data_IF_228613724442
#
_entry.id   IF_228613724442
#
_cell.length_a   1.000
_cell.length_b   1.000
_cell.length_c   1.000
_cell.angle_alpha   90.00
_cell.angle_beta   90.00
_cell.angle_gamma   90.00
#
_symmetry.space_group_name_H-M   'P 1'
#
loop_
_entity.id
_entity.type
_entity.pdbx_description
1 polymer ?
#
# COMPACT_ATOMS: atom_id res chain seq x y z
N UNK A 1 26.92 -44.76 -77.70
CA UNK A 1 26.55 -45.14 -76.63
C UNK A 1 27.49 -44.19 -75.44
N UNK A 2 26.61 -42.96 -75.03
CA UNK A 2 26.79 -42.10 -74.33
C UNK A 2 25.81 -41.85 -73.31
N UNK A 3 26.07 -42.07 -72.10
CA UNK A 3 25.11 -41.90 -70.80
C UNK A 3 25.22 -40.65 -70.17
N UNK A 4 24.17 -38.98 -70.24
CA UNK A 4 24.57 -38.17 -69.39
C UNK A 4 23.68 -38.14 -68.41
N UNK A 5 24.81 -37.40 -67.61
CA UNK A 5 24.41 -37.84 -65.72
C UNK A 5 23.73 -35.87 -65.85
N UNK A 6 22.40 -35.73 -65.00
CA UNK A 6 21.60 -34.95 -65.14
C UNK A 6 22.18 -34.50 -64.00
N UNK A 7 22.98 -33.26 -63.39
CA UNK A 7 22.93 -32.62 -62.05
C UNK A 7 21.39 -32.05 -61.50
N UNK A 8 21.05 -32.45 -60.43
CA UNK A 8 20.01 -31.82 -59.49
C UNK A 8 20.38 -30.77 -58.90
N UNK A 9 19.91 -29.44 -59.06
CA UNK A 9 19.62 -28.47 -58.20
C UNK A 9 19.17 -28.94 -57.25
N UNK A 10 19.79 -28.69 -56.03
CA UNK A 10 19.30 -28.53 -54.52
C UNK A 10 19.07 -26.88 -54.41
N UNK A 11 17.68 -26.55 -54.25
CA UNK A 11 17.14 -25.16 -53.82
C UNK A 11 17.25 -24.97 -52.41
N UNK A 12 18.02 -24.07 -51.65
CA UNK A 12 17.60 -24.30 -49.89
C UNK A 12 17.02 -23.22 -49.54
N UNK A 13 15.80 -23.14 -49.47
CA UNK A 13 14.91 -22.23 -49.62
C UNK A 13 15.57 -21.82 -47.51
N UNK A 14 15.80 -20.06 -48.02
CA UNK A 14 16.17 -19.80 -46.14
C UNK A 14 14.89 -19.51 -45.62
N UNK A 15 14.06 -20.10 -44.75
CA UNK A 15 13.18 -19.26 -43.72
C UNK A 15 13.61 -18.81 -43.11
N UNK A 16 13.62 -16.93 -43.25
CA UNK A 16 13.89 -16.48 -41.71
C UNK A 16 12.77 -16.34 -41.11
N UNK A 17 12.90 -17.21 -40.02
CA UNK A 17 12.01 -17.08 -38.68
C UNK A 17 11.94 -15.39 -38.28
N UNK A 18 11.37 -14.43 -38.62
CA UNK A 18 11.32 -12.99 -37.53
C UNK A 18 10.47 -13.86 -36.33
N UNK A 19 11.10 -13.75 -34.64
CA UNK A 19 10.97 -13.93 -33.86
C UNK A 19 10.53 -12.72 -33.51
N UNK A 20 8.82 -12.36 -33.48
CA UNK A 20 8.53 -11.38 -33.11
C UNK A 20 8.66 -11.70 -31.45
N UNK A 21 9.39 -10.87 -31.02
CA UNK A 21 9.40 -11.01 -29.13
C UNK A 21 8.58 -10.23 -28.98
N UNK A 22 7.19 -10.79 -29.04
CA UNK A 22 5.71 -9.59 -28.30
C UNK A 22 6.30 -9.98 -26.77
N UNK A 23 6.90 -8.34 -26.76
CA UNK A 23 7.25 -7.82 -25.15
C UNK A 23 5.38 -7.73 -24.53
N UNK A 24 5.59 -8.60 -23.76
CA UNK A 24 4.03 -8.90 -23.18
C UNK A 24 4.54 -7.98 -22.02
N UNK A 25 3.26 -7.05 -22.68
CA UNK A 25 3.06 -5.78 -21.72
C UNK A 25 2.93 -6.03 -20.27
N UNK A 26 3.50 -5.76 -18.95
CA UNK A 26 3.14 -6.25 -17.95
C UNK A 26 1.76 -5.55 -17.32
N UNK A 27 0.80 -6.72 -17.35
CA UNK A 27 -0.21 -6.47 -17.07
C UNK A 27 -0.90 -5.63 -16.08
N UNK A 28 -0.86 -4.06 -15.62
CA UNK A 28 -0.98 -3.53 -14.76
C UNK A 28 -2.13 -4.34 -14.00
N UNK A 29 -2.27 -3.80 -12.76
CA UNK A 29 -2.56 -4.61 -11.36
C UNK A 29 -4.25 -4.12 -11.65
N UNK A 30 -5.03 -4.56 -12.59
CA UNK A 30 -6.23 -4.40 -12.69
C UNK A 30 -7.29 -4.51 -11.44
N UNK A 31 -7.61 -3.16 -10.53
CA UNK A 31 -8.56 -3.23 -9.71
C UNK A 31 -7.50 -2.75 -8.57
N UNK A 32 -5.95 -2.13 -8.45
CA UNK A 32 -5.58 -1.54 -7.20
C UNK A 32 -6.23 -0.64 -6.65
N UNK A 33 -6.75 -0.69 -5.07
CA UNK A 33 -6.98 0.26 -4.33
C UNK A 33 -6.20 1.31 -3.75
N UNK A 34 -6.37 2.04 -3.06
CA UNK A 34 -5.65 3.04 -2.47
C UNK A 34 -6.70 3.39 -1.49
N UNK A 35 -5.20 3.53 -0.27
CA UNK A 35 -6.01 4.17 0.92
C UNK A 35 -5.05 5.06 1.71
N UNK A 36 -5.57 5.20 2.74
CA UNK A 36 -4.68 6.15 4.05
C UNK A 36 -4.66 5.51 5.30
N UNK A 37 -3.80 5.50 5.94
CA UNK A 37 -3.64 5.39 7.26
C UNK A 37 -4.29 6.34 8.29
N UNK A 38 -4.25 6.73 9.46
CA UNK A 38 -3.80 7.88 10.45
C UNK A 38 -4.44 7.66 12.15
N UNK A 39 -4.19 6.82 12.46
CA UNK A 39 -5.04 6.33 13.77
C UNK A 39 -5.23 7.23 14.94
N UNK A 40 -4.58 7.75 14.83
CA UNK A 40 -4.00 8.91 16.46
C UNK A 40 -5.02 10.08 15.56
N UNK A 41 -4.86 10.38 14.73
CA UNK A 41 -5.75 12.07 13.84
C UNK A 41 -6.93 11.57 14.04
N UNK A 42 -7.53 10.35 13.50
CA UNK A 42 -8.67 9.54 13.16
C UNK A 42 -9.66 9.85 15.04
N UNK A 43 -8.82 9.36 15.69
CA UNK A 43 -9.47 9.22 17.30
C UNK A 43 -8.94 10.59 18.19
N UNK A 44 -8.02 11.04 17.62
CA UNK A 44 -7.95 12.06 18.64
C UNK A 44 -7.33 13.68 17.82
N UNK A 45 -7.49 13.62 16.57
CA UNK A 45 -7.09 14.61 16.19
C UNK A 45 -8.01 16.07 16.71
N UNK A 46 -7.04 16.93 16.88
CA UNK A 46 -7.38 18.37 16.89
C UNK A 46 -8.01 19.46 16.59
N UNK A 47 -8.60 18.95 15.31
CA UNK A 47 -9.53 19.24 14.09
C UNK A 47 -10.93 18.68 14.00
N UNK A 48 -11.21 19.50 15.14
CA UNK A 48 -13.03 19.09 14.91
C UNK A 48 -13.21 17.84 15.31
N UNK A 49 -14.33 17.27 15.11
CA UNK A 49 -15.28 15.79 15.35
C UNK A 49 -14.66 14.86 14.46
N UNK A 50 -14.39 13.45 15.03
CA UNK A 50 -14.43 12.25 14.22
C UNK A 50 -15.25 12.20 12.61
N UNK A 51 -16.21 12.45 13.00
CA UNK A 51 -17.55 13.38 11.46
C UNK A 51 -16.64 13.20 10.47
N UNK A 52 -16.19 14.95 11.11
CA UNK A 52 -15.72 15.92 10.14
C UNK A 52 -14.18 15.48 9.84
N UNK A 53 -13.42 14.86 10.43
CA UNK A 53 -12.51 14.20 9.76
C UNK A 53 -12.48 13.18 8.59
N UNK A 54 -13.46 12.17 9.27
CA UNK A 54 -13.63 10.92 8.21
C UNK A 54 -14.25 11.64 6.99
N UNK A 55 -15.48 12.96 7.00
CA UNK A 55 -15.35 13.68 5.75
C UNK A 55 -14.21 14.44 5.05
N UNK A 56 -13.17 14.59 5.60
CA UNK A 56 -11.88 15.55 5.37
C UNK A 56 -11.27 14.40 4.47
N UNK A 57 -11.33 12.83 4.88
CA UNK A 57 -10.70 11.71 4.42
C UNK A 57 -11.39 11.09 3.10
N UNK A 58 -12.94 11.67 3.19
CA UNK A 58 -13.55 10.82 2.11
C UNK A 58 -13.77 12.04 0.34
N UNK A 59 -13.39 13.32 0.78
CA UNK A 59 -12.51 14.15 -0.05
C UNK A 59 -11.27 14.11 -0.52
N UNK A 60 -10.50 12.86 0.05
CA UNK A 60 -9.48 12.49 -0.74
C UNK A 60 -9.56 11.83 -1.86
N UNK A 61 -10.78 10.69 -1.87
CA UNK A 61 -11.26 9.87 -2.92
C UNK A 61 -10.73 9.07 -3.02
N UNK A 62 -10.53 8.61 -2.03
CA UNK A 62 -10.15 6.95 -1.55
C UNK A 62 -10.98 6.32 -1.04
N UNK A 63 -11.36 4.55 -1.55
CA UNK A 63 -11.85 3.78 -0.93
C UNK A 63 -11.35 2.92 0.60
N UNK A 64 -10.45 3.24 1.19
CA UNK A 64 -9.81 1.64 2.26
C UNK A 64 -9.06 2.97 2.91
N UNK A 65 -9.47 2.63 4.36
CA UNK A 65 -8.99 3.31 5.77
C UNK A 65 -8.45 2.04 6.52
N UNK A 66 -7.43 2.09 6.62
CA UNK A 66 -6.76 1.58 7.52
C UNK A 66 -6.68 1.54 8.94
N UNK A 67 -7.43 0.73 9.65
CA UNK A 67 -7.71 1.06 11.18
C UNK A 67 -6.94 -0.07 12.02
N UNK A 68 -5.87 0.32 13.35
CA UNK A 68 -5.64 -0.92 14.22
C UNK A 68 -6.42 -0.58 15.67
N UNK A 69 -6.55 -1.77 16.17
CA UNK A 69 -7.31 -2.63 16.91
C UNK A 69 -6.21 -3.34 17.95
N UNK A 70 -6.25 -2.90 19.20
CA UNK A 70 -5.12 -3.16 19.80
C UNK A 70 -6.06 -3.83 21.29
N UNK A 71 -5.24 -5.09 20.92
CA UNK A 71 -5.87 -6.59 21.95
C UNK A 71 -6.04 -6.47 23.25
N UNK A 72 -4.81 -6.06 23.68
CA UNK A 72 -4.07 -5.24 25.07
C UNK A 72 -5.19 -4.26 25.76
N UNK A 73 -5.84 -3.19 24.95
CA UNK A 73 -6.86 -1.66 25.12
C UNK A 73 -7.81 -2.59 24.98
N UNK A 74 -8.48 -3.63 24.09
CA UNK A 74 -9.43 -3.79 24.35
C UNK A 74 -9.87 -4.77 25.06
N UNK A 75 -9.39 -5.75 25.11
CA UNK A 75 -8.97 -6.74 26.30
C UNK A 75 -8.50 -6.58 27.97
N UNK A 76 -8.21 -5.59 28.27
CA UNK A 76 -7.44 -5.14 29.70
C UNK A 76 -7.33 -6.32 30.60
N UNK A 77 -8.78 -7.09 31.09
CA UNK A 77 -8.84 -8.24 31.69
C UNK A 77 -9.05 -9.77 31.04
N UNK A 78 -8.92 -10.78 31.60
CA UNK A 78 -9.10 -12.03 30.90
C UNK A 78 -10.94 -11.89 30.50
N UNK A 79 -11.26 -11.92 29.46
CA UNK A 79 -12.86 -12.63 29.40
C UNK A 79 -13.27 -14.20 29.65
N UNK A 80 -13.92 -14.22 30.42
CA UNK A 80 -14.58 -15.42 30.82
C UNK A 80 -15.24 -16.27 29.39
N UNK A 81 -15.82 -15.55 28.23
CA UNK A 81 -16.59 -16.13 27.36
C UNK A 81 -15.07 -15.28 26.26
N UNK A 82 -14.37 -15.67 25.78
CA UNK A 82 -13.15 -15.07 25.03
C UNK A 82 -13.21 -14.81 23.45
N UNK A 83 -14.54 -15.78 22.72
CA UNK A 83 -15.58 -15.33 21.50
C UNK A 83 -16.02 -14.85 21.71
N UNK A 84 -16.78 -14.62 22.27
CA UNK A 84 -18.30 -13.34 22.49
C UNK A 84 -17.70 -12.06 22.75
N UNK A 85 -18.46 -11.14 21.81
CA UNK A 85 -18.10 -9.79 21.85
C UNK A 85 -18.81 -8.90 22.93
N UNK A 86 -19.57 -9.52 23.74
CA UNK A 86 -20.44 -9.30 24.70
C UNK A 86 -19.81 -9.89 25.79
N UNK A 87 -18.56 -10.37 26.13
CA UNK A 87 -18.17 -10.09 27.42
C UNK A 87 -17.60 -9.00 28.17
N UNK A 88 -18.00 -8.42 29.26
CA UNK A 88 -17.78 -7.49 30.07
C UNK A 88 -16.48 -7.03 30.29
N UNK A 89 -15.23 -8.56 29.51
CA UNK A 89 -14.15 -7.99 29.64
C UNK A 89 -13.54 -7.28 28.27
N UNK A 90 -13.90 -6.89 27.37
CA UNK A 90 -13.98 -6.41 26.01
C UNK A 90 -14.40 -4.78 26.22
N UNK A 91 -13.64 -4.16 25.50
CA UNK A 91 -13.96 -2.46 25.92
C UNK A 91 -14.04 -2.58 24.55
N UNK A 92 -15.18 -2.00 23.68
CA UNK A 92 -15.36 -1.52 22.13
C UNK A 92 -15.96 -0.35 22.55
N UNK A 93 -15.52 0.46 23.16
CA UNK A 93 -16.17 1.75 23.15
C UNK A 93 -15.79 2.49 22.17
N UNK A 94 -14.05 2.66 22.24
CA UNK A 94 -13.40 3.35 21.27
C UNK A 94 -13.07 2.79 19.53
N UNK A 95 -12.97 1.06 19.70
CA UNK A 95 -13.02 0.67 17.97
C UNK A 95 -14.26 0.89 17.81
N UNK A 96 -15.63 0.66 18.48
CA UNK A 96 -16.84 1.34 17.84
C UNK A 96 -17.10 2.60 17.14
N UNK A 97 -16.93 3.33 17.83
CA UNK A 97 -17.16 4.88 17.29
C UNK A 97 -16.13 4.86 16.17
N UNK A 98 -15.06 4.68 16.11
CA UNK A 98 -14.41 4.89 14.81
C UNK A 98 -14.91 3.64 13.66
N UNK A 99 -14.66 2.29 13.90
CA UNK A 99 -15.28 1.72 12.62
C UNK A 99 -16.30 1.76 12.32
N UNK A 100 -17.71 2.62 13.41
CA UNK A 100 -18.94 2.60 12.72
C UNK A 100 -18.91 4.01 12.15
N UNK A 101 -17.69 4.92 12.28
CA UNK A 101 -17.71 5.87 11.17
C UNK A 101 -17.21 5.62 9.81
N UNK A 102 -15.98 4.91 9.61
CA UNK A 102 -15.70 4.58 8.77
C UNK A 102 -16.68 3.56 8.11
N UNK A 103 -17.52 2.72 8.70
CA UNK A 103 -18.62 2.31 7.97
C UNK A 103 -19.39 3.07 7.39
N UNK A 104 -20.36 4.20 7.74
CA UNK A 104 -20.91 4.86 7.80
C UNK A 104 -20.96 6.17 6.07
N UNK A 105 -19.46 6.02 6.34
CA UNK A 105 -19.16 7.26 4.90
C UNK A 105 -18.65 6.43 3.88
N UNK A 106 -19.04 4.89 3.99
CA UNK A 106 -18.99 4.20 3.01
C UNK A 106 -17.32 3.66 2.35
N UNK A 107 -16.74 4.00 3.74
CA UNK A 107 -15.21 3.45 3.33
C UNK A 107 -15.22 1.34 3.72
N UNK A 108 -13.72 1.31 2.83
CA UNK A 108 -13.82 -0.03 3.20
C UNK A 108 -12.58 0.16 4.46
N UNK A 109 -12.26 -0.65 5.60
CA UNK A 109 -11.77 -0.84 6.33
C UNK A 109 -10.75 -1.84 5.90
N UNK A 110 -9.61 -1.64 6.65
CA UNK A 110 -8.29 -2.69 6.73
C UNK A 110 -8.12 -2.58 7.58
N UNK A 111 -8.78 -3.90 8.51
CA UNK A 111 -8.22 -3.82 9.96
C UNK A 111 -6.95 -4.96 10.55
N UNK A 112 -6.02 -3.64 11.10
CA UNK A 112 -5.01 -4.64 12.36
C UNK A 112 -5.02 -5.12 13.23
N UNK A 113 -4.79 -6.11 13.45
CA UNK A 113 -4.89 -6.79 14.91
C UNK A 113 -3.60 -7.16 15.55
N UNK A 114 -3.24 -6.18 16.76
CA UNK A 114 -2.11 -6.00 17.49
C UNK A 114 -2.47 -6.00 19.18
N UNK A 115 -1.18 -6.11 19.74
CA UNK A 115 -0.57 -5.82 21.09
C UNK A 115 -1.54 -6.84 21.99
N UNK A 116 -0.36 -7.59 22.33
CA UNK A 116 -1.10 -9.10 23.64
C UNK A 116 -1.12 -8.10 25.06
N UNK A 117 -2.25 -8.77 25.33
CA UNK A 117 -2.61 -8.09 27.19
C UNK A 117 -1.73 -8.77 28.09
N UNK A 118 -1.28 -7.99 29.28
CA UNK A 118 -1.01 -8.93 30.42
C UNK A 118 -1.17 -9.92 30.74
N UNK A 119 -2.24 -10.48 30.82
CA UNK A 119 -2.75 -11.32 31.27
C UNK A 119 -2.52 -12.83 30.34
N UNK A 120 -2.35 -12.31 29.01
CA UNK A 120 -2.17 -13.30 28.20
C UNK A 120 -0.47 -13.52 27.50
N UNK A 121 0.15 -12.70 28.35
CA UNK A 121 1.85 -13.28 27.86
C UNK A 121 2.49 -12.79 29.13
N UNK A 122 2.00 -13.04 30.48
CA UNK A 122 2.73 -12.80 31.91
C UNK A 122 3.64 -12.20 32.24
N UNK A 123 2.18 -10.73 32.23
CA UNK A 123 2.71 -9.43 32.27
C UNK A 123 3.62 -8.68 31.57
N UNK A 124 4.28 -9.41 30.56
CA UNK A 124 5.11 -8.55 29.67
C UNK A 124 4.55 -7.45 28.61
N UNK A 125 5.69 -6.70 28.06
CA UNK A 125 5.08 -5.50 27.64
C UNK A 125 4.01 -6.13 25.93
N UNK A 126 3.06 -5.44 25.47
CA UNK A 126 2.03 -5.54 24.58
C UNK A 126 2.62 -5.95 23.09
N UNK A 127 3.94 -6.24 22.88
CA UNK A 127 4.81 -6.62 21.63
C UNK A 127 5.33 -8.51 21.93
N UNK A 128 5.43 -8.49 23.52
CA UNK A 128 5.30 -10.29 23.27
C UNK A 128 3.91 -10.73 22.55
N UNK A 129 4.30 -12.10 22.04
CA UNK A 129 3.64 -12.52 21.38
C UNK A 129 2.68 -13.63 22.87
N UNK A 130 1.68 -13.93 22.64
CA UNK A 130 1.31 -14.86 23.87
C UNK A 130 1.80 -16.21 24.02
N UNK A 131 1.90 -16.93 24.95
CA UNK A 131 1.99 -18.53 24.72
C UNK A 131 1.12 -19.09 24.53
N UNK A 132 -0.02 -18.75 24.72
CA UNK A 132 -1.10 -19.73 24.67
C UNK A 132 -1.79 -19.23 23.05
N UNK A 133 -1.56 -20.00 21.92
CA UNK A 133 -2.16 -19.49 21.07
C UNK A 133 -3.35 -19.36 20.91
N UNK A 134 -3.83 -20.21 21.05
CA UNK A 134 -5.49 -20.41 21.70
C UNK A 134 -6.21 -18.92 22.01
N UNK A 135 -5.47 -18.41 22.66
CA UNK A 135 -5.88 -16.72 23.73
C UNK A 135 -5.77 -15.87 22.26
N UNK A 136 -5.00 -15.15 21.19
CA UNK A 136 -4.93 -15.04 20.37
C UNK A 136 -6.04 -15.17 19.42
N UNK A 137 -6.66 -16.49 19.06
CA UNK A 137 -7.40 -17.30 18.39
C UNK A 137 -8.75 -16.83 18.58
N UNK A 138 -8.62 -16.79 19.72
CA UNK A 138 -10.29 -16.45 20.48
C UNK A 138 -10.62 -14.90 20.35
N UNK A 139 -9.55 -13.82 20.51
CA UNK A 139 -9.72 -12.65 20.14
C UNK A 139 -10.33 -12.71 19.35
N UNK A 140 -9.23 -13.07 18.16
CA UNK A 140 -9.66 -13.16 16.81
C UNK A 140 -11.26 -13.33 16.23
N UNK A 141 -11.63 -14.26 16.52
CA UNK A 141 -12.90 -15.14 16.53
C UNK A 141 -14.26 -13.56 16.99
N UNK A 142 -13.99 -13.04 17.98
CA UNK A 142 -14.54 -12.02 18.79
C UNK A 142 -14.56 -10.82 18.19
N UNK A 143 -13.97 -10.41 17.33
CA UNK A 143 -13.93 -9.32 16.50
C UNK A 143 -14.26 -8.99 15.80
N UNK A 144 -13.71 -10.57 14.94
CA UNK A 144 -14.97 -11.27 13.43
C UNK A 144 -16.21 -11.16 13.94
N UNK A 145 -16.93 -11.64 15.00
CA UNK A 145 -18.15 -11.23 15.04
C UNK A 145 -18.75 -10.03 15.58
N UNK A 146 -17.78 -9.21 16.37
CA UNK A 146 -18.07 -7.73 16.16
C UNK A 146 -18.42 -6.78 15.22
N UNK A 147 -17.44 -7.54 13.97
CA UNK A 147 -17.41 -6.15 13.15
C UNK A 147 -17.85 -7.20 11.97
N UNK A 148 -18.44 -8.14 11.45
CA UNK A 148 -18.63 -9.29 10.30
C UNK A 148 -18.91 -8.46 8.98
N UNK A 149 -18.91 -7.15 9.06
CA UNK A 149 -19.15 -6.50 7.75
C UNK A 149 -17.57 -5.96 6.91
N UNK A 150 -16.16 -6.73 8.36
CA UNK A 150 -14.92 -5.98 7.63
C UNK A 150 -14.48 -7.22 6.54
N UNK A 151 -13.92 -6.87 5.19
CA UNK A 151 -13.11 -7.74 4.25
C UNK A 151 -11.84 -8.08 4.53
N UNK A 152 -11.18 -7.09 4.62
CA UNK A 152 -9.91 -7.06 4.92
C UNK A 152 -8.97 -7.11 6.29
N UNK A 153 -8.07 -8.07 6.50
CA UNK A 153 -7.79 -7.83 7.50
C UNK A 153 -6.30 -8.03 7.90
N UNK A 154 -5.39 -7.59 9.06
CA UNK A 154 -3.90 -8.07 9.15
C UNK A 154 -3.44 -8.54 10.31
N UNK A 155 -2.90 -8.95 10.12
CA UNK A 155 -2.52 -10.11 11.66
C UNK A 155 -0.99 -9.46 12.28
N UNK A 156 -1.11 -8.12 12.98
CA UNK A 156 0.21 -7.55 13.80
C UNK A 156 0.43 -6.68 12.59
N UNK A 157 1.53 -6.17 13.42
CA UNK A 157 2.30 -4.80 12.82
C UNK A 157 3.99 -5.01 12.69
N UNK A 158 4.44 -4.99 11.52
CA UNK A 158 6.02 -5.10 11.48
C UNK A 158 6.63 -6.06 12.53
N UNK A 159 6.61 -7.39 12.53
CA UNK A 159 6.38 -8.19 13.23
C UNK A 159 8.29 -9.17 13.30
N UNK A 160 8.96 -8.23 11.92
CA UNK A 160 9.97 -8.34 11.80
C UNK A 160 11.11 -7.37 12.65
N UNK A 161 10.44 -6.77 13.47
CA UNK A 161 10.76 -5.59 14.51
C UNK A 161 10.92 -5.73 15.60
N UNK A 162 11.89 -6.03 16.18
CA UNK A 162 11.71 -6.55 17.92
C UNK A 162 10.93 -5.18 18.82
N UNK A 163 11.04 -3.81 17.96
CA UNK A 163 9.86 -3.13 18.49
C UNK A 163 8.88 -3.93 18.70
N UNK A 164 8.00 -4.19 17.87
CA UNK A 164 6.86 -4.90 17.52
C UNK A 164 6.41 -5.93 17.57
N UNK A 165 7.24 -7.15 18.09
CA UNK A 165 7.46 -8.32 18.40
C UNK A 165 8.52 -9.01 19.07
N UNK A 166 8.13 -10.08 20.21
CA UNK A 166 9.67 -10.50 21.04
C UNK A 166 8.87 -11.83 21.42
N UNK A 167 9.50 -12.84 21.10
CA UNK A 167 10.94 -12.66 20.31
C UNK A 167 10.44 -12.84 19.06
N UNK A 168 11.33 -11.95 18.11
CA UNK A 168 11.24 -11.43 16.48
C UNK A 168 12.28 -12.69 15.92
N UNK A 169 10.94 -13.85 15.80
CA UNK A 169 11.24 -15.03 15.52
C UNK A 169 9.84 -15.24 14.23
N UNK A 170 10.19 -15.83 13.18
CA UNK A 170 9.28 -16.33 11.92
C UNK A 170 8.36 -16.79 12.47
N UNK A 171 8.65 -18.15 13.04
CA UNK A 171 7.91 -18.98 13.47
C UNK A 171 6.92 -18.51 15.02
N UNK A 172 7.55 -17.86 15.87
CA UNK A 172 6.46 -17.25 16.46
C UNK A 172 5.44 -16.31 16.28
N UNK A 173 6.09 -15.59 15.24
CA UNK A 173 4.81 -14.62 14.73
C UNK A 173 3.61 -16.00 13.72
N UNK A 174 3.98 -16.83 13.11
CA UNK A 174 3.21 -17.42 12.81
C UNK A 174 2.41 -18.86 13.74
N UNK A 175 3.19 -19.42 14.25
CA UNK A 175 2.32 -20.22 15.40
C UNK A 175 1.74 -19.43 16.24
N UNK A 176 2.05 -18.24 16.86
CA UNK A 176 1.54 -18.06 17.66
C UNK A 176 0.51 -16.38 17.84
N UNK A 177 0.71 -15.76 16.47
CA UNK A 177 -0.43 -14.90 15.72
C UNK A 177 -1.00 -15.29 14.61
N UNK A 178 -0.15 -15.34 13.56
CA UNK A 178 -0.75 -15.23 12.45
C UNK A 178 -1.44 -16.49 12.08
N UNK A 179 -1.33 -17.59 12.23
CA UNK A 179 -2.02 -19.01 11.89
C UNK A 179 -3.23 -18.79 12.79
N UNK A 180 -2.98 -18.45 14.50
CA UNK A 180 -4.36 -18.49 15.31
C UNK A 180 -5.47 -17.30 14.99
N UNK A 181 -4.86 -16.14 14.54
CA UNK A 181 -5.51 -15.12 13.84
C UNK A 181 -6.23 -15.42 12.83
N UNK A 182 -5.21 -16.26 11.83
CA UNK A 182 -6.40 -16.25 10.60
C UNK A 182 -7.62 -17.42 10.25
N UNK A 183 -7.10 -18.07 11.23
CA UNK A 183 -8.18 -19.67 11.73
C UNK A 183 -9.43 -18.94 12.29
N UNK A 184 -9.20 -17.77 13.18
CA UNK A 184 -9.94 -17.42 14.04
C UNK A 184 -11.51 -16.30 13.33
N UNK A 185 -10.35 -15.97 12.37
CA UNK A 185 -11.14 -14.85 11.53
C UNK A 185 -11.94 -15.39 10.63
N UNK A 186 -11.88 -16.76 10.20
CA UNK A 186 -12.01 -17.55 8.64
C UNK A 186 -12.95 -18.34 9.36
N UNK A 187 -13.05 -18.72 10.63
CA UNK A 187 -13.99 -19.62 11.49
C UNK A 187 -15.34 -18.69 11.23
N UNK A 188 -15.41 -17.65 11.42
CA UNK A 188 -16.54 -16.39 11.26
C UNK A 188 -16.95 -15.63 10.46
N UNK A 189 -16.06 -15.45 9.11
CA UNK A 189 -16.05 -14.99 8.15
C UNK A 189 -15.07 -15.40 6.94
N UNK A 190 -15.84 -16.80 6.55
CA UNK A 190 -14.65 -17.57 5.60
C UNK A 190 -14.55 -16.97 4.03
N UNK A 191 -15.12 -16.29 3.90
CA UNK A 191 -14.49 -15.08 2.65
C UNK A 191 -13.84 -13.69 3.23
N UNK A 192 -13.36 -13.47 4.21
CA UNK A 192 -12.68 -12.76 4.70
C UNK A 192 -10.86 -12.67 4.19
N UNK A 193 -10.46 -11.41 3.86
CA UNK A 193 -9.09 -11.70 3.15
C UNK A 193 -8.37 -11.41 4.18
N UNK A 194 -7.24 -12.24 4.75
CA UNK A 194 -6.44 -12.20 5.96
C UNK A 194 -5.09 -11.82 5.28
N UNK A 195 -4.26 -10.56 5.23
CA UNK A 195 -2.90 -10.51 4.88
C UNK A 195 -2.04 -10.91 6.11
N UNK A 196 -0.80 -11.74 6.05
CA UNK A 196 0.31 -11.95 7.07
C UNK A 196 1.65 -11.28 6.35
N UNK A 197 3.23 -11.67 6.99
CA UNK A 197 3.96 -10.64 7.03
C UNK A 197 3.77 -9.55 7.52
N UNK A 198 3.35 -8.31 6.91
CA UNK A 198 3.16 -6.87 7.37
C UNK A 198 4.60 -6.40 7.84
N UNK A 199 5.04 -6.82 6.94
CA UNK A 199 6.75 -6.47 7.03
C UNK A 199 7.57 -5.01 6.29
N UNK A 200 7.95 -4.57 7.64
CA UNK A 200 9.21 -3.26 7.51
C UNK A 200 9.88 -3.41 6.44
N UNK A 201 10.58 -2.65 5.96
CA UNK A 201 11.74 -2.31 4.37
C UNK A 201 12.80 -3.19 4.85
N UNK A 202 13.53 -3.25 6.24
CA UNK A 202 14.59 -3.26 6.95
C UNK A 202 14.95 -3.92 7.86
N UNK A 203 15.68 -5.14 8.32
CA UNK A 203 15.78 -5.22 9.78
C UNK A 203 15.59 -4.27 10.72
N UNK A 204 16.10 -3.37 11.09
CA UNK A 204 16.79 -2.72 11.82
C UNK A 204 17.38 -3.36 13.27
N UNK A 205 17.44 -2.70 14.47
CA UNK A 205 18.91 -2.80 15.67
C UNK A 205 17.57 -4.36 16.35
N UNK A 206 18.23 -5.40 16.47
CA UNK A 206 17.55 -6.61 16.69
C UNK A 206 16.59 -6.87 16.15
N UNK A 207 16.31 -6.35 14.28
CA UNK A 207 14.80 -7.46 13.70
C UNK A 207 15.81 -8.36 12.75
N UNK A 208 15.05 -8.70 11.81
CA UNK A 208 14.98 -9.63 10.67
C UNK A 208 14.83 -8.94 9.39
N UNK A 209 16.08 -9.00 8.70
CA UNK A 209 15.06 -8.22 6.85
C UNK A 209 14.05 -9.15 6.61
N UNK A 210 13.33 -8.64 5.35
CA UNK A 210 12.03 -9.09 4.82
C UNK A 210 12.37 -10.43 4.29
N UNK A 211 13.59 -10.58 3.32
CA UNK A 211 13.84 -11.31 2.70
C UNK A 211 14.04 -12.94 3.72
N UNK A 212 14.72 -12.47 4.70
CA UNK A 212 14.93 -14.07 5.65
C UNK A 212 13.93 -14.08 6.36
N UNK A 213 12.97 -12.81 6.25
CA UNK A 213 11.06 -13.60 7.18
C UNK A 213 10.25 -14.34 6.69
N UNK A 214 10.46 -13.90 5.20
CA UNK A 214 9.22 -14.32 4.42
C UNK A 214 9.65 -16.02 4.44
N UNK A 215 10.99 -16.07 4.40
CA UNK A 215 11.39 -17.53 4.46
C UNK A 215 11.07 -18.18 5.28
N UNK A 216 11.35 -17.78 6.34
CA UNK A 216 11.47 -18.06 7.83
C UNK A 216 9.32 -18.59 7.75
N UNK A 217 8.89 -17.74 7.48
CA UNK A 217 7.35 -17.63 7.39
C UNK A 217 6.58 -19.05 6.62
N UNK A 218 7.65 -19.18 5.54
CA UNK A 218 7.08 -20.12 4.76
C UNK A 218 7.78 -22.03 5.27
N UNK A 219 8.57 -21.54 6.30
CA UNK A 219 9.28 -22.91 6.78
C UNK A 219 8.21 -23.32 7.98
N UNK A 220 7.94 -22.39 8.56
CA UNK A 220 6.94 -22.33 9.58
C UNK A 220 5.23 -22.67 8.80
N UNK A 221 5.19 -22.77 7.39
CA UNK A 221 3.54 -22.95 7.47
C UNK A 221 3.07 -22.22 7.55
N UNK A 222 2.82 -20.83 7.32
CA UNK A 222 2.13 -19.54 7.40
C UNK A 222 0.99 -19.60 6.16
N UNK A 223 -0.17 -19.48 7.19
CA UNK A 223 -1.48 -19.14 6.39
C UNK A 223 -1.75 -17.62 5.72
N UNK A 224 -2.02 -17.48 4.84
CA UNK A 224 -2.18 -16.25 4.66
C UNK A 224 -2.91 -15.90 2.88
N UNK A 225 -4.34 -14.60 3.48
CA UNK A 225 -4.29 -14.84 1.73
C UNK A 225 -3.98 -13.90 0.79
N UNK A 226 -3.02 -12.67 1.31
CA UNK A 226 -2.26 -11.92 1.46
C UNK A 226 -0.77 -11.83 1.82
N UNK A 227 0.09 -11.49 0.55
CA UNK A 227 1.29 -11.03 1.72
C UNK A 227 1.35 -9.33 2.27
N UNK A 228 1.38 -8.64 3.31
CA UNK A 228 1.38 -7.02 3.49
C UNK A 228 2.62 -6.81 3.96
N UNK A 229 3.35 -5.48 3.12
CA UNK A 229 4.46 -5.21 3.27
C UNK A 229 4.43 -3.41 3.55
N UNK A 230 5.32 -2.41 3.99
CA UNK A 230 5.80 -1.47 4.38
C UNK A 230 7.41 -1.10 3.41
N UNK A 231 6.92 -1.10 2.00
CA UNK A 231 7.97 -0.52 0.76
C UNK A 231 8.75 0.79 1.27
N UNK A 232 8.85 1.32 2.78
CA UNK A 232 9.46 2.41 2.90
C UNK A 232 10.58 2.44 2.12
N UNK A 233 11.05 4.20 1.68
CA UNK A 233 12.70 4.55 1.54
C UNK A 233 13.51 4.65 2.46
N UNK A 234 14.55 4.20 2.61
CA UNK A 234 15.45 3.97 2.96
C UNK A 234 16.24 4.77 3.27
N UNK A 235 16.37 6.03 2.24
CA UNK A 235 17.27 7.19 2.19
C UNK A 235 16.37 8.62 1.77
N UNK A 236 16.25 9.53 1.87
CA UNK A 236 16.04 10.78 0.96
C UNK A 236 15.97 11.23 -0.49
N UNK A 237 16.93 10.10 -0.98
CA UNK A 237 17.17 10.43 -2.23
C UNK A 237 16.57 9.09 -3.59
N UNK A 238 16.09 8.48 -2.75
CA UNK A 238 15.42 7.02 -2.84
C UNK A 238 13.52 7.21 -3.58
N UNK A 239 13.87 7.03 -4.88
CA UNK A 239 12.27 7.07 -5.52
C UNK A 239 11.59 5.76 -5.68
N UNK A 240 10.44 5.88 -6.20
CA UNK A 240 9.77 4.35 -6.36
C UNK A 240 10.50 3.47 -7.03
N UNK A 241 10.97 4.12 -8.31
CA UNK A 241 11.29 3.28 -8.96
C UNK A 241 13.38 3.46 -9.34
N UNK A 242 14.27 4.00 -8.81
CA UNK A 242 15.18 3.81 -8.21
C UNK A 242 15.37 3.97 -7.35
N UNK A 243 16.42 3.29 -6.71
CA UNK A 243 17.60 3.32 -5.17
C UNK A 243 17.01 2.11 -5.03
N UNK A 244 17.40 1.85 -3.78
CA UNK A 244 17.12 0.78 -2.92
C UNK A 244 18.56 -0.35 -2.91
N UNK A 245 18.52 -1.25 -2.66
CA UNK A 245 19.77 -2.12 -3.23
C UNK A 245 19.22 -3.53 -3.55
N UNK A 246 19.76 -3.71 -4.69
CA UNK A 246 19.18 -4.79 -5.64
C UNK A 246 19.57 -5.90 -4.87
N UNK A 247 21.07 -6.47 -3.63
CA UNK A 247 21.45 -7.44 -3.49
C UNK A 247 21.53 -7.62 -2.15
N UNK A 248 20.51 -6.25 -1.50
CA UNK A 248 20.53 -6.38 0.22
C UNK A 248 19.30 -7.00 0.50
N UNK A 249 18.92 -7.69 1.41
CA UNK A 249 17.88 -8.37 2.30
C UNK A 249 16.57 -7.12 2.45
N UNK A 250 16.92 -6.53 2.02
CA UNK A 250 15.90 -5.26 2.46
C UNK A 250 15.01 -5.23 1.09
N UNK A 251 13.69 -4.63 1.34
CA UNK A 251 12.85 -4.49 0.39
C UNK A 251 12.10 -2.92 0.23
N UNK A 252 12.38 -2.01 -0.68
CA UNK A 252 11.94 -0.84 -0.70
C UNK A 252 10.82 -1.26 -1.75
N UNK A 253 10.03 0.37 -2.20
CA UNK A 253 9.08 0.25 -3.27
C UNK A 253 9.69 0.15 -4.54
N UNK A 254 11.88 0.85 -4.43
CA UNK A 254 12.27 0.81 -5.69
C UNK A 254 12.62 -0.84 -5.98
N UNK A 255 13.07 -1.64 -4.88
CA UNK A 255 13.14 -3.00 -5.12
C UNK A 255 11.37 -4.00 -5.04
N UNK A 256 10.55 -3.27 -4.86
CA UNK A 256 9.31 -4.35 -4.78
C UNK A 256 9.09 -5.36 -5.82
N UNK A 257 9.42 -5.53 -6.86
CA UNK A 257 9.99 -6.81 -7.78
C UNK A 257 10.48 -7.94 -7.26
N UNK A 258 11.02 -8.02 -6.10
CA UNK A 258 11.96 -8.66 -5.25
C UNK A 258 11.02 -9.25 -4.39
N UNK A 259 10.49 -8.56 -3.82
CA UNK A 259 8.89 -9.04 -3.19
C UNK A 259 8.18 -10.04 -3.60
N UNK A 260 7.78 -9.71 -5.02
CA UNK A 260 6.75 -10.22 -5.93
C UNK A 260 7.21 -11.42 -5.94
N UNK A 261 8.77 -11.70 -6.38
CA UNK A 261 9.26 -13.23 -6.98
C UNK A 261 8.97 -14.05 -5.47
N UNK A 262 9.22 -13.46 -4.40
CA UNK A 262 9.78 -14.23 -3.13
C UNK A 262 8.40 -14.63 -2.47
N UNK A 263 7.25 -13.92 -2.98
CA UNK A 263 5.93 -14.32 -2.31
C UNK A 263 5.32 -15.33 -3.31
N UNK A 264 5.75 -14.79 -4.84
CA UNK A 264 5.11 -15.93 -5.89
C UNK A 264 6.11 -17.55 -5.53
N UNK A 265 7.76 -17.55 -5.05
CA UNK A 265 8.13 -18.66 -4.54
C UNK A 265 7.50 -19.28 -3.36
N UNK A 266 7.34 -18.28 -2.39
CA UNK A 266 7.22 -19.29 -1.00
C UNK A 266 5.14 -19.51 -1.16
N UNK A 267 4.41 -18.42 -0.98
CA UNK A 267 2.66 -18.47 -1.09
C UNK A 267 2.17 -18.70 -2.47
N UNK A 268 2.81 -19.06 -4.12
CA UNK A 268 1.91 -18.83 -4.82
C UNK A 268 1.67 -17.71 -5.33
N UNK A 269 0.60 -17.69 -6.51
CA UNK A 269 -0.27 -16.46 -6.49
C UNK A 269 -0.40 -15.42 -5.76
N UNK A 270 -0.08 -15.29 -4.69
CA UNK A 270 -0.96 -14.14 -3.46
C UNK A 270 -0.51 -12.72 -3.74
N UNK A 271 -1.72 -11.90 -4.05
CA UNK A 271 -1.74 -11.00 -3.60
C UNK A 271 -0.78 -9.98 -3.00
N UNK A 272 0.17 -8.96 -3.21
CA UNK A 272 0.84 -8.09 -2.45
C UNK A 272 -0.03 -6.84 -1.91
N UNK A 273 -0.35 -6.42 -0.43
CA UNK A 273 -1.05 -5.34 0.24
C UNK A 273 0.49 -4.28 0.65
N UNK A 274 0.48 -3.17 0.07
CA UNK A 274 1.17 -1.87 0.15
C UNK A 274 0.22 -1.28 1.60
N UNK A 275 0.56 -1.95 2.89
CA UNK A 275 -0.54 -1.46 4.05
C UNK A 275 -0.03 -0.22 4.57
N UNK A 276 1.23 0.17 4.39
CA UNK A 276 1.93 1.59 4.94
C UNK A 276 3.15 1.66 4.03
N UNK A 277 2.87 3.23 3.23
CA UNK A 277 4.38 4.21 2.78
C UNK A 277 3.89 5.81 3.09
N UNK A 278 5.11 6.25 2.50
CA UNK A 278 4.64 7.56 2.86
C UNK A 278 6.52 8.00 2.41
N UNK A 279 6.74 9.16 2.62
CA UNK A 279 7.99 9.83 2.37
C UNK A 279 7.64 11.12 3.70
N UNK A 280 9.12 11.30 4.27
CA UNK A 280 8.74 12.36 5.28
C UNK A 280 9.38 13.77 4.89
N UNK A 281 9.03 14.68 5.43
CA UNK A 281 8.82 15.92 4.94
C UNK A 281 10.49 16.77 5.57
N UNK A 282 11.29 17.64 4.75
CA UNK A 282 11.64 19.09 4.94
C UNK A 282 11.22 19.76 4.96
N UNK A 283 10.86 21.42 5.34
CA UNK A 283 10.95 21.00 6.87
C UNK A 283 9.50 19.64 7.55
N UNK A 284 9.82 19.42 8.50
CA UNK A 284 10.59 19.46 9.59
C UNK A 284 11.83 18.34 10.06
N UNK A 285 11.71 17.59 9.32
CA UNK A 285 12.58 16.62 9.50
C UNK A 285 13.88 16.34 8.64
N UNK A 286 15.05 17.27 9.17
CA UNK A 286 16.14 17.35 8.32
C UNK A 286 17.00 16.19 7.89
N UNK A 287 16.61 14.88 8.49
CA UNK A 287 17.65 13.82 8.21
C UNK A 287 17.21 12.82 7.26
N UNK A 288 15.41 12.64 7.50
CA UNK A 288 14.76 12.10 6.13
C UNK A 288 14.19 12.27 5.36
N UNK A 289 13.75 13.77 5.66
CA UNK A 289 13.10 14.69 4.80
C UNK A 289 13.11 14.99 3.40
N UNK A 290 12.08 14.53 2.94
CA UNK A 290 12.06 15.68 1.71
C UNK A 290 11.81 16.68 1.21
N UNK A 291 11.98 18.15 0.41
CA UNK A 291 10.59 18.92 0.05
C UNK A 291 9.58 18.48 -0.01
N UNK A 292 8.54 19.45 1.06
CA UNK A 292 7.10 19.14 0.58
C UNK A 292 6.63 18.75 -0.90
N UNK A 293 6.94 19.63 -1.84
CA UNK A 293 6.64 19.33 -3.47
C UNK A 293 7.35 17.95 -4.04
N UNK A 294 8.60 17.36 -3.56
CA UNK A 294 9.02 16.16 -3.68
C UNK A 294 8.37 15.13 -3.25
N UNK A 295 7.81 15.17 -2.00
CA UNK A 295 7.07 14.15 -1.56
C UNK A 295 5.72 13.68 -2.39
N UNK A 296 5.22 15.39 -2.94
CA UNK A 296 3.91 15.02 -3.98
C UNK A 296 4.24 13.97 -5.07
N UNK A 297 5.52 14.48 -5.70
CA UNK A 297 6.00 14.01 -7.29
C UNK A 297 6.13 12.55 -6.74
N UNK A 298 6.58 12.29 -5.64
CA UNK A 298 7.13 10.88 -4.92
C UNK A 298 6.19 10.05 -4.97
N UNK A 299 5.11 10.12 -4.10
CA UNK A 299 3.47 9.85 -3.91
C UNK A 299 3.17 9.61 -5.30
N UNK A 300 2.78 10.87 -6.03
CA UNK A 300 2.62 9.88 -7.64
C UNK A 300 2.75 9.17 -8.20
N UNK A 301 4.70 8.89 -8.34
CA UNK A 301 5.50 7.88 -8.47
C UNK A 301 4.90 6.74 -8.14
N UNK A 302 4.95 6.38 -7.07
CA UNK A 302 4.70 5.21 -6.19
C UNK A 302 3.18 4.89 -6.31
N UNK A 303 2.12 5.38 -6.61
CA UNK A 303 1.02 5.36 -7.04
C UNK A 303 0.73 4.79 -8.25
N UNK A 304 1.86 5.17 -9.70
CA UNK A 304 2.24 4.56 -10.67
C UNK A 304 2.58 3.21 -10.75
N UNK A 305 3.39 3.16 -9.86
CA UNK A 305 4.61 1.65 -10.03
C UNK A 305 4.24 0.74 -9.11
N UNK A 306 2.93 1.06 -7.87
CA UNK A 306 2.20 0.38 -7.15
C UNK A 306 0.96 -0.32 -8.27
N UNK A 307 0.76 0.40 -9.34
CA UNK A 307 -0.05 0.16 -10.52
C UNK A 307 -0.12 -0.59 -11.50
N UNK A 308 1.54 -0.63 -11.64
CA UNK A 308 2.16 -1.10 -12.78
C UNK A 308 2.63 -2.63 -12.73
N UNK A 309 3.11 -2.65 -11.47
CA UNK A 309 3.06 -3.91 -10.81
C UNK A 309 2.08 -5.49 -10.66
N UNK A 310 2.15 -5.99 -11.07
CA UNK A 310 1.41 -7.44 -11.35
C UNK A 310 0.72 -8.02 -9.22
N UNK A 311 0.13 -8.41 -8.97
CA UNK A 311 -1.03 -9.00 -8.05
C UNK A 311 -0.78 -7.98 -6.71
N UNK A 312 0.39 -6.56 -6.99
CA UNK A 312 -0.20 -5.42 -5.94
C UNK A 312 -1.59 -4.86 -6.13
N UNK A 313 -2.05 -5.37 -4.89
CA UNK A 313 -3.46 -4.60 -4.77
C UNK A 313 -4.03 -3.74 -3.78
N UNK A 314 -2.86 -3.08 -2.96
CA UNK A 314 -3.66 -2.44 -2.35
C UNK A 314 -2.15 -1.25 -1.90
N UNK A 315 -2.75 0.19 -1.92
CA UNK A 315 -1.26 1.16 -1.60
C UNK A 315 -1.71 1.68 -0.79
N UNK A 316 -1.64 2.14 0.59
CA UNK A 316 -2.05 3.10 1.71
C UNK A 316 -1.10 3.68 2.24
N UNK A 317 -1.22 5.25 2.04
CA UNK A 317 -0.66 6.16 2.63
C UNK A 317 -0.64 5.84 4.23
N UNK A 318 0.53 6.70 4.73
CA UNK A 318 1.04 6.99 5.92
C UNK A 318 1.26 8.26 5.91
N UNK A 319 0.79 9.12 7.07
CA UNK A 319 -0.42 9.10 7.46
C UNK A 319 -1.41 10.59 6.60
N UNK A 320 -2.23 11.20 7.01
CA UNK A 320 -2.67 12.07 6.89
C UNK A 320 -2.05 13.52 7.60
N UNK A 321 -2.14 13.29 8.58
CA UNK A 321 -1.79 14.60 9.45
C UNK A 321 0.31 14.55 9.89
N UNK A 322 1.40 15.22 9.77
CA UNK A 322 2.14 15.00 10.96
C UNK A 322 2.12 14.69 12.06
N UNK A 323 3.22 14.09 12.52
CA UNK A 323 2.53 14.04 13.87
C UNK A 323 3.70 14.85 14.92
N UNK A 324 3.02 15.36 15.91
CA UNK A 324 3.50 15.97 16.92
C UNK A 324 5.39 16.56 17.43
N UNK A 325 5.68 15.17 17.05
CA UNK A 325 7.34 14.67 17.83
C UNK A 325 7.72 14.81 16.28
N UNK A 326 9.03 15.17 16.38
CA UNK A 326 9.72 14.99 15.16
C UNK A 326 10.62 13.88 15.12
N UNK A 327 10.98 13.05 16.07
CA UNK A 327 11.29 11.87 16.44
C UNK A 327 10.17 10.55 15.79
N UNK A 328 9.13 11.25 15.63
CA UNK A 328 7.66 10.04 14.81
C UNK A 328 7.71 10.65 13.58
N UNK A 329 6.54 10.35 12.46
CA UNK A 329 6.20 10.28 11.05
C UNK A 329 5.83 11.55 10.81
N UNK A 330 6.94 12.10 9.69
CA UNK A 330 6.64 13.57 8.93
C UNK A 330 5.92 13.36 8.12
N UNK A 331 5.20 12.11 7.73
CA UNK A 331 5.10 11.59 6.37
C UNK A 331 3.25 12.26 5.54
N UNK A 332 2.59 12.94 6.56
CA UNK A 332 1.45 13.31 6.02
C UNK A 332 1.55 14.79 5.05
N UNK A 333 0.21 14.20 4.71
CA UNK A 333 -0.15 15.39 3.40
C UNK A 333 -0.68 16.41 4.00
N UNK A 334 -0.92 17.01 5.40
CA UNK A 334 -0.63 18.13 6.25
C UNK A 334 0.27 18.00 7.23
N UNK A 335 0.72 19.49 7.80
CA UNK A 335 1.38 19.53 8.12
C UNK A 335 0.61 19.79 10.08
N UNK A 336 1.80 19.34 10.94
CA UNK A 336 1.14 19.35 12.39
C UNK A 336 0.21 20.27 12.77
N UNK A 337 0.03 21.54 12.07
CA UNK A 337 -0.96 22.34 12.12
C UNK A 337 -2.75 22.27 11.36
N UNK A 338 -2.21 21.51 10.12
CA UNK A 338 -3.63 20.78 9.55
C UNK A 338 -3.31 21.77 8.14
N UNK A 339 -2.44 22.72 7.93
CA UNK A 339 -2.01 23.25 6.61
C UNK A 339 -1.74 22.41 5.93
N UNK A 340 -2.60 22.56 4.27
CA UNK A 340 -2.03 21.11 3.62
C UNK A 340 -0.64 21.48 2.73
N UNK A 341 -0.02 20.17 2.60
CA UNK A 341 1.28 20.10 1.82
C UNK A 341 0.64 20.48 0.89
N UNK A 342 2.06 20.35 -0.66
CA UNK A 342 1.68 20.33 -1.69
C UNK A 342 1.07 19.03 -2.31
N UNK A 343 2.09 17.95 -1.56
CA UNK A 343 1.55 16.36 -1.64
C UNK A 343 0.08 16.18 -1.65
N UNK A 344 -0.86 17.07 -0.91
CA UNK A 344 -2.20 16.76 -0.81
C UNK A 344 -2.99 16.80 -2.48
N UNK A 345 -2.35 17.46 -3.21
CA UNK A 345 -3.20 17.88 -4.19
C UNK A 345 -2.57 16.59 -5.00
N UNK A 346 -1.46 16.69 -4.94
CA UNK A 346 -0.41 15.09 -5.58
C UNK A 346 -1.12 13.98 -5.49
N UNK A 347 -1.33 13.87 -4.13
CA UNK A 347 -2.46 12.60 -3.81
C UNK A 347 -3.96 12.58 -3.97
N UNK A 348 -4.54 13.68 -4.05
CA UNK A 348 -5.73 13.79 -4.65
C UNK A 348 -6.08 13.38 -6.14
N UNK A 349 -4.80 13.75 -7.07
CA UNK A 349 -5.06 13.17 -8.41
C UNK A 349 -3.80 13.32 -8.80
N UNK A 350 -3.22 12.04 -8.28
CA UNK A 350 -1.97 11.57 -8.35
C UNK A 350 -1.60 11.74 -10.46
N UNK A 351 -0.43 12.35 -10.50
CA UNK A 351 0.17 12.31 -12.51
C UNK A 351 1.82 12.13 -12.24
N UNK A 352 2.20 11.22 -12.95
CA UNK A 352 3.58 10.54 -13.44
C UNK A 352 3.67 10.63 -14.86
N UNK A 353 5.18 10.84 -15.10
CA UNK A 353 5.75 10.04 -16.94
C UNK A 353 6.22 8.60 -16.46
N UNK A 354 5.39 7.84 -17.06
CA UNK A 354 5.10 6.32 -17.29
C UNK A 354 6.27 5.89 -17.62
N UNK A 355 7.25 6.89 -19.05
CA UNK A 355 8.25 6.54 -19.64
C UNK A 355 8.16 7.29 -21.15
N UNK A 356 9.32 7.45 -21.84
CA UNK A 356 9.76 8.37 -22.57
C UNK A 356 10.40 7.38 -24.08
N UNK A 357 10.01 7.61 -25.03
CA UNK A 357 11.11 7.35 -26.22
C UNK A 357 10.67 7.98 -27.30
N UNK A 358 12.19 8.73 -27.71
CA UNK A 358 12.24 10.29 -28.38
C UNK A 358 11.81 10.97 -27.82
N UNK A 359 10.71 11.59 -28.88
CA UNK A 359 10.18 12.76 -28.49
C UNK A 359 8.03 12.35 -27.85
N UNK A 360 8.15 10.60 -28.12
CA UNK A 360 7.07 10.53 -27.29
C UNK A 360 7.25 10.37 -25.88
N UNK A 361 6.40 10.90 -25.24
CA UNK A 361 6.25 10.87 -23.54
C UNK A 361 5.10 10.11 -22.85
N UNK A 362 4.92 9.31 -22.41
CA UNK A 362 3.89 8.21 -22.06
C UNK A 362 3.47 8.85 -20.66
N UNK A 363 1.80 9.68 -20.15
CA UNK A 363 1.92 10.12 -18.95
C UNK A 363 1.39 8.82 -17.95
N UNK A 364 0.53 8.49 -16.97
CA UNK A 364 -0.04 8.02 -16.15
C UNK A 364 -0.66 8.76 -15.28
N UNK A 365 -2.07 8.68 -15.01
CA UNK A 365 -2.86 9.90 -14.15
C UNK A 365 -4.12 8.65 -13.27
N UNK A 366 -4.20 9.30 -12.37
CA UNK A 366 -5.63 8.58 -11.74
C UNK A 366 -6.64 10.07 -11.06
N UNK A 367 -8.02 10.21 -11.78
CA UNK A 367 -8.90 10.82 -10.71
C UNK A 367 -9.37 10.06 -10.07
N UNK A 368 -8.96 10.37 -8.89
CA UNK A 368 -9.25 9.92 -7.49
C UNK A 368 -11.10 10.42 -7.19
N UNK A 369 -11.79 9.69 -7.86
CA UNK A 369 -13.59 10.15 -7.28
C UNK A 369 -14.42 9.61 -6.13
N UNK A 370 -13.42 8.65 -5.22
CA UNK A 370 -13.82 8.42 -4.31
C UNK A 370 -14.96 6.45 -4.37
N UNK A 371 -15.81 6.59 -5.64
CA UNK A 371 -16.26 5.80 -6.40
C UNK A 371 -15.95 5.21 -7.45
N UNK A 372 -16.44 3.90 -7.88
CA UNK A 372 -15.93 3.49 -9.33
C UNK A 372 -16.77 4.14 -10.21
N UNK A 373 -16.25 4.60 -11.34
CA UNK A 373 -16.68 4.83 -12.39
C UNK A 373 -15.74 6.37 -12.97
N UNK A 374 -16.41 5.80 -14.49
CA UNK A 374 -15.46 7.39 -15.38
C UNK A 374 -15.25 9.24 -15.01
N UNK A 375 -14.38 9.28 -14.95
CA UNK A 375 -14.10 11.07 -14.45
C UNK A 375 -13.61 11.56 -15.67
N UNK A 376 -13.81 12.86 -16.27
CA UNK A 376 -13.19 13.92 -16.69
C UNK A 376 -12.32 14.13 -16.46
N UNK A 377 -11.13 14.17 -17.49
CA UNK A 377 -10.01 15.09 -17.15
C UNK A 377 -9.90 15.93 -18.26
N UNK A 378 -8.52 16.63 -17.98
CA UNK A 378 -7.97 17.42 -19.01
C UNK A 378 -6.54 17.24 -18.63
N UNK A 379 -5.52 17.12 -20.15
CA UNK A 379 -4.18 17.53 -19.88
C UNK A 379 -3.72 18.74 -20.58
N UNK A 380 -3.06 19.56 -19.78
CA UNK A 380 -2.56 21.13 -19.86
C UNK A 380 -1.39 21.28 -20.10
N UNK A 381 -0.70 22.20 -20.57
CA UNK A 381 0.41 22.49 -20.76
C UNK A 381 0.74 23.50 -20.62
N UNK A 382 2.24 23.63 -19.88
CA UNK A 382 2.66 25.69 -19.78
C UNK A 382 2.97 26.11 -21.00
N UNK A 383 2.44 27.15 -21.52
CA UNK A 383 3.54 27.93 -22.80
C UNK A 383 3.22 29.45 -22.16
N UNK A 384 4.63 30.46 -22.05
CA UNK A 384 4.70 31.27 -22.04
C UNK A 384 4.09 32.03 -20.79
N UNK A 385 3.86 31.52 -19.65
CA UNK A 385 2.95 31.48 -18.07
C UNK A 385 1.53 31.43 -18.50
N UNK A 386 1.20 30.59 -19.48
CA UNK A 386 -0.64 30.13 -20.01
C UNK A 386 -0.31 29.12 -19.98
N UNK A 387 -1.53 28.35 -18.95
CA UNK A 387 -2.03 26.85 -19.13
C UNK A 387 -2.85 26.56 -20.37
N UNK A 388 -2.43 26.08 -21.57
CA UNK A 388 -3.07 25.63 -22.98
C UNK A 388 -3.63 24.16 -22.97
N UNK A 389 -4.70 23.62 -23.21
CA UNK A 389 -5.44 22.49 -23.23
C UNK A 389 -4.45 21.43 -23.98
N UNK A 390 -4.37 20.19 -23.69
CA UNK A 390 -3.81 19.53 -24.80
C UNK A 390 -4.62 18.59 -24.94
N UNK A 391 -5.63 19.29 -26.40
CA UNK A 391 -6.61 18.33 -26.87
C UNK A 391 -7.81 18.43 -26.14
N UNK A 392 -9.22 17.89 -26.32
CA UNK A 392 -10.17 18.11 -25.92
C UNK A 392 -10.28 17.43 -23.96
N UNK A 393 -11.11 17.39 -23.37
CA UNK A 393 -11.73 16.61 -22.54
C UNK A 393 -11.84 15.55 -22.97
N UNK A 394 -11.17 14.48 -21.62
CA UNK A 394 -11.18 13.06 -22.25
C UNK A 394 -12.09 12.19 -20.67
N UNK A 395 -12.57 11.06 -20.68
CA UNK A 395 -12.69 9.81 -19.58
C UNK A 395 -11.25 9.18 -19.33
N UNK A 396 -11.17 9.32 -17.83
CA UNK A 396 -10.83 8.01 -17.50
C UNK A 396 -11.40 6.37 -17.95
N UNK A 397 -10.76 5.28 -17.34
CA UNK A 397 -11.31 4.41 -17.20
C UNK A 397 -12.35 4.10 -16.00
N UNK A 398 -13.28 3.12 -15.44
CA UNK A 398 -14.32 2.63 -14.20
C UNK A 398 -13.01 3.06 -13.02
N UNK A 399 -12.11 2.47 -12.58
CA UNK A 399 -10.95 3.16 -11.43
C UNK A 399 -10.51 4.18 -11.81
N UNK A 400 -11.27 5.35 -12.35
CA UNK A 400 -10.43 6.57 -12.38
C UNK A 400 -9.20 6.81 -13.18
N UNK A 401 -8.11 5.74 -13.83
CA UNK A 401 -7.35 5.42 -14.66
C UNK A 401 -6.90 6.49 -16.04
N UNK A 402 -6.50 6.83 -16.66
CA UNK A 402 -5.99 7.09 -17.55
C UNK A 402 -4.52 7.10 -18.09
N UNK A 403 -4.35 6.35 -19.10
CA UNK A 403 -2.46 6.63 -19.59
C UNK A 403 -2.69 7.23 -20.94
N UNK A 404 -1.68 8.15 -21.20
CA UNK A 404 -1.79 8.92 -22.56
C UNK A 404 -0.57 8.70 -23.27
N UNK A 405 0.13 8.54 -24.57
CA UNK A 405 1.29 8.94 -25.04
C UNK A 405 1.14 10.46 -25.93
N UNK A 406 1.71 11.29 -25.95
CA UNK A 406 2.00 12.66 -26.20
C UNK A 406 3.00 13.07 -26.68
N UNK A 407 3.53 13.71 -27.82
CA UNK A 407 4.87 14.34 -28.41
C UNK A 407 5.25 15.17 -27.78
N UNK A 408 6.47 15.66 -26.93
CA UNK A 408 6.51 16.62 -26.15
C UNK A 408 7.83 16.76 -26.11
N UNK A 409 8.23 17.70 -25.88
CA UNK A 409 10.12 17.91 -25.73
C UNK A 409 10.44 18.57 -24.54
N UNK A 410 11.88 17.86 -24.11
CA UNK A 410 11.90 17.42 -22.74
C UNK A 410 11.63 19.04 -21.61
N UNK A 411 11.67 19.14 -21.03
CA UNK A 411 11.50 20.21 -20.26
C UNK A 411 10.04 21.14 -19.95
N UNK A 412 8.93 20.47 -21.08
CA UNK A 412 7.69 20.76 -20.54
C UNK A 412 6.98 20.38 -19.34
N UNK A 413 6.34 21.27 -18.74
CA UNK A 413 5.60 21.31 -17.97
C UNK A 413 3.99 20.81 -18.16
N UNK A 414 3.37 19.98 -17.37
CA UNK A 414 2.37 19.50 -17.62
C UNK A 414 1.25 19.90 -16.39
N UNK A 415 -0.12 19.78 -16.61
CA UNK A 415 -0.46 19.53 -15.50
C UNK A 415 -1.90 18.64 -15.53
N UNK A 416 -2.84 18.19 -14.69
CA UNK A 416 -4.32 17.60 -15.09
C UNK A 416 -4.96 18.82 -14.48
N UNK A 417 -6.38 18.69 -15.06
CA UNK A 417 -7.30 19.09 -14.70
C UNK A 417 -8.47 17.99 -14.68
N UNK A 418 -8.96 18.20 -13.82
CA UNK A 418 -10.35 17.17 -13.47
C UNK A 418 -11.87 18.31 -13.35
N UNK A 419 -12.39 18.71 -13.91
CA UNK A 419 -13.66 19.53 -14.05
C UNK A 419 -14.46 19.37 -12.96
N UNK A 420 -15.08 18.17 -12.69
CA UNK A 420 -16.02 17.46 -11.86
C UNK A 420 -15.49 17.74 -10.06
N UNK A 421 -14.11 18.20 -10.19
CA UNK A 421 -13.88 17.74 -8.66
C UNK A 421 -12.91 19.28 -8.49
N UNK A 422 -13.29 20.21 -9.57
CA UNK A 422 -12.14 21.33 -9.57
C UNK A 422 -10.73 21.25 -8.77
N UNK A 423 -9.79 20.13 -9.01
CA UNK A 423 -8.58 19.81 -9.12
C UNK A 423 -7.57 20.34 -9.90
N UNK A 424 -6.33 20.69 -9.68
CA UNK A 424 -5.14 20.20 -10.40
C UNK A 424 -4.11 19.15 -9.65
N UNK A 425 -3.70 19.00 -10.63
CA UNK A 425 -2.17 18.02 -10.28
C UNK A 425 -1.61 18.40 -10.03
N UNK A 426 -0.52 17.80 -9.28
CA UNK A 426 1.15 18.95 -9.33
C UNK A 426 1.91 19.00 -11.12
N UNK A 427 2.23 19.92 -10.70
CA UNK A 427 2.97 20.23 -12.43
C UNK A 427 4.31 18.96 -12.36
N UNK A 428 4.09 18.72 -13.35
CA UNK A 428 5.12 17.50 -14.14
C UNK A 428 5.66 18.09 -15.26
N UNK A 429 7.25 17.89 -15.10
CA UNK A 429 8.32 18.47 -15.72
C UNK A 429 8.55 17.44 -16.09
N UNK A 430 8.16 17.17 -17.76
CA UNK A 430 9.01 16.22 -18.33
C UNK A 430 10.99 15.92 -18.47
N UNK A 431 11.32 14.78 -18.36
CA UNK A 431 12.80 15.08 -18.41
C UNK A 431 13.02 14.14 -19.86
#
# INVERSE_FOLDING_TARGET
MGMTVGRAGVVVALCALAACTAATSAQASKGIQYGIQDDAWLEFGPQGTLNQRLATIKRLGVPLVRFTLHWNQIAVRRPKRPTEPSDRAYDWRRPDRVMRGIRRYGFTPVVTLVGTPGWANSGRAPNFAPPHVRDFRRFAIAVARRYPWVHYWLIWNEPNKRIWLRPTKAAIYVQHLLNPGYEGIKTVLPHAQVGGGVTAPRAGLGGVSPVVWIHGMAVAHAKLDAYAHHPYPLRPGETPSAGGCRFCPDITMATLPKLLILVRRYFGLKPVWLTEYGYQTNPPDTVLGVSPKKQGTLLSLAAMRAWRLPRVAMLIQYLYQDEPQLSRFQSGLTYVDGRPKPSLAGFKLPFAEMGREGFETTVWGQVRGGRPGRETYRLEILHRDRWDPIGHDRLTNDDGFFVRTIRLKRGALLRVWSPRWHRFSLQLRIY
#
